data_IF_121898625492
#
_entry.id   IF_121898625492
#
_cell.length_a   1.000
_cell.length_b   1.000
_cell.length_c   1.000
_cell.angle_alpha   90.00
_cell.angle_beta   90.00
_cell.angle_gamma   90.00
#
_symmetry.space_group_name_H-M   'P 1'
#
loop_
_entity.id
_entity.type
_entity.pdbx_description
1 polymer ?
#
# COMPACT_ATOMS: atom_id res chain seq x y z
N UNK A 1 19.21 29.17 3.71
CA UNK A 1 17.71 30.56 3.46
C UNK A 1 17.38 30.34 4.71
N UNK A 2 17.05 31.42 5.62
CA UNK A 2 16.20 30.79 6.94
C UNK A 2 14.65 31.81 7.08
N UNK A 3 13.78 30.58 6.96
CA UNK A 3 12.19 30.97 7.05
C UNK A 3 11.97 30.82 8.70
N UNK A 4 10.64 31.73 8.27
CA UNK A 4 9.91 32.21 10.04
C UNK A 4 8.72 31.44 9.44
N UNK A 5 8.01 30.92 10.26
CA UNK A 5 6.62 30.22 10.13
C UNK A 5 5.88 30.52 11.48
N UNK A 6 4.86 31.11 10.89
CA UNK A 6 3.85 31.45 11.97
C UNK A 6 2.81 30.01 12.71
N UNK A 7 2.65 29.92 14.11
CA UNK A 7 2.49 28.37 14.17
C UNK A 7 0.57 28.37 13.91
N UNK A 8 0.74 29.44 14.26
CA UNK A 8 -0.99 29.56 14.37
C UNK A 8 -1.64 29.33 13.21
N UNK A 9 -1.33 30.38 12.13
CA UNK A 9 -1.65 30.43 10.40
C UNK A 9 -0.77 29.39 9.56
N UNK A 10 0.47 29.27 9.65
CA UNK A 10 1.37 28.94 8.41
C UNK A 10 2.08 30.20 7.83
N UNK A 11 1.87 31.38 8.01
CA UNK A 11 2.03 32.63 7.22
C UNK A 11 3.74 32.25 7.50
N UNK A 12 4.53 32.17 6.35
CA UNK A 12 5.75 32.09 6.19
C UNK A 12 6.50 33.52 5.96
N UNK A 13 7.29 33.43 6.64
CA UNK A 13 8.35 34.88 5.98
C UNK A 13 10.11 34.23 6.36
N UNK A 14 10.26 34.85 4.72
CA UNK A 14 11.56 34.66 4.39
C UNK A 14 12.80 35.84 4.81
N UNK A 15 13.49 35.31 5.17
CA UNK A 15 14.78 36.29 5.74
C UNK A 15 14.47 37.74 7.02
N UNK A 16 13.24 37.87 7.24
CA UNK A 16 12.60 38.68 7.73
C UNK A 16 12.07 38.07 8.70
N UNK A 17 11.93 38.18 9.94
CA UNK A 17 10.33 37.95 11.09
C UNK A 17 10.24 39.25 11.56
N UNK A 18 8.79 39.02 11.00
CA UNK A 18 7.67 40.64 11.60
C UNK A 18 7.63 40.65 12.81
N UNK A 19 7.31 41.76 13.74
CA UNK A 19 6.72 41.85 14.37
C UNK A 19 5.56 41.29 15.06
N UNK A 20 4.33 41.09 14.22
CA UNK A 20 3.57 40.40 14.31
C UNK A 20 3.28 40.09 12.85
N UNK A 21 2.15 38.39 13.26
CA UNK A 21 1.72 37.94 12.41
C UNK A 21 1.10 38.51 11.47
N UNK A 22 1.28 39.24 10.16
CA UNK A 22 0.35 39.86 9.43
C UNK A 22 -0.93 39.41 8.85
N UNK A 23 -0.94 38.15 9.32
CA UNK A 23 -2.52 37.47 9.29
C UNK A 23 -2.92 37.41 10.50
N UNK A 24 -2.04 36.35 11.45
CA UNK A 24 -3.31 36.23 12.88
C UNK A 24 -2.69 36.81 13.60
N UNK A 25 -1.75 38.28 13.76
CA UNK A 25 -1.55 39.09 14.91
C UNK A 25 -0.52 38.43 16.08
N UNK A 26 -0.50 37.04 15.59
CA UNK A 26 0.54 36.39 16.48
C UNK A 26 2.08 36.97 16.87
N UNK A 27 2.34 37.14 17.78
CA UNK A 27 3.59 38.13 17.99
C UNK A 27 4.68 37.40 17.64
N UNK A 28 5.80 37.91 17.47
CA UNK A 28 7.47 37.62 16.97
C UNK A 28 7.80 36.31 17.48
N UNK A 29 7.72 36.61 18.91
CA UNK A 29 8.41 34.99 19.88
C UNK A 29 8.16 34.41 19.54
N UNK A 30 6.76 33.70 18.79
CA UNK A 30 6.08 32.63 18.59
C UNK A 30 6.80 32.24 17.58
N UNK A 31 7.24 33.11 16.67
CA UNK A 31 7.56 32.10 14.85
C UNK A 31 8.84 31.33 14.98
N UNK A 32 8.46 30.05 14.37
CA UNK A 32 9.38 28.54 14.37
C UNK A 32 10.33 29.38 13.02
N UNK A 33 11.96 29.30 13.68
CA UNK A 33 12.51 29.47 12.71
C UNK A 33 12.55 27.74 11.92
N UNK A 34 13.18 27.82 10.42
CA UNK A 34 12.89 26.67 9.94
C UNK A 34 14.37 26.90 9.35
N UNK A 35 15.50 26.23 9.42
CA UNK A 35 16.50 26.00 8.67
C UNK A 35 15.86 25.23 7.74
N UNK A 36 17.50 25.36 6.45
CA UNK A 36 17.33 24.71 5.26
C UNK A 36 17.73 23.14 5.80
N UNK A 37 16.91 22.48 5.49
CA UNK A 37 16.37 20.86 6.36
C UNK A 37 15.34 20.33 5.88
N UNK A 38 15.51 18.84 5.60
CA UNK A 38 14.13 18.11 5.37
C UNK A 38 12.88 18.44 6.07
N UNK A 39 12.36 18.86 5.90
CA UNK A 39 10.45 19.10 6.64
C UNK A 39 10.67 17.76 7.23
N UNK A 40 11.08 18.48 8.52
CA UNK A 40 10.06 17.56 9.49
C UNK A 40 8.91 16.91 9.23
N UNK A 41 8.65 15.73 9.36
CA UNK A 41 7.65 15.05 9.46
C UNK A 41 6.85 14.31 10.61
N UNK A 42 6.38 15.48 11.81
CA UNK A 42 6.15 14.65 12.84
C UNK A 42 5.09 13.40 13.61
N UNK A 43 4.22 13.34 12.26
CA UNK A 43 3.35 12.51 12.05
C UNK A 43 3.35 11.50 11.12
N UNK A 44 4.28 11.55 10.67
CA UNK A 44 4.59 10.34 9.12
C UNK A 44 4.41 8.93 9.70
N UNK A 45 3.73 8.35 8.84
CA UNK A 45 3.44 7.00 8.52
C UNK A 45 4.59 6.32 8.29
N UNK A 46 5.21 5.38 9.37
CA UNK A 46 6.14 4.66 9.20
C UNK A 46 5.93 3.16 8.94
N UNK A 47 6.98 2.69 8.36
CA UNK A 47 6.55 0.90 7.75
C UNK A 47 7.08 0.22 9.05
N UNK A 48 6.79 -0.80 9.52
CA UNK A 48 7.21 -1.55 11.21
C UNK A 48 6.86 -1.34 12.36
N UNK A 49 6.01 0.07 12.67
CA UNK A 49 5.67 0.23 13.54
C UNK A 49 5.23 -0.56 14.61
N UNK A 50 4.97 -1.76 14.61
CA UNK A 50 4.32 -2.44 15.60
C UNK A 50 5.43 -4.18 15.50
N UNK A 51 6.74 -3.41 15.16
CA UNK A 51 7.84 -4.83 15.21
C UNK A 51 8.37 -5.04 16.56
N UNK A 52 8.25 -3.76 17.31
CA UNK A 52 8.64 -4.23 18.61
C UNK A 52 7.50 -4.38 19.54
N UNK A 53 6.48 -3.87 19.17
CA UNK A 53 4.85 -4.01 19.66
C UNK A 53 5.01 -5.63 21.19
N UNK A 54 3.91 -5.66 21.65
CA UNK A 54 3.54 -7.16 22.38
C UNK A 54 3.43 -8.20 21.16
N UNK A 55 4.03 -9.24 21.91
CA UNK A 55 4.12 -10.64 21.23
C UNK A 55 2.58 -11.04 20.75
N UNK A 56 1.68 -10.87 22.00
CA UNK A 56 0.10 -10.97 21.77
C UNK A 56 -0.55 -10.29 20.67
N UNK A 57 -0.20 -9.04 20.81
CA UNK A 57 -0.77 -7.71 20.16
C UNK A 57 -0.42 -7.92 19.00
N UNK A 58 0.98 -8.70 18.55
CA UNK A 58 1.42 -8.62 17.10
C UNK A 58 0.74 -9.53 16.90
N UNK A 59 0.22 -10.79 17.09
CA UNK A 59 0.29 -12.22 16.69
C UNK A 59 -1.60 -12.08 16.24
N UNK A 60 -2.04 -11.07 17.01
CA UNK A 60 -3.47 -10.82 17.16
C UNK A 60 -3.48 -9.90 15.51
N UNK A 61 -2.54 -8.70 15.47
CA UNK A 61 -2.47 -7.76 14.38
C UNK A 61 -2.40 -8.72 12.90
N UNK A 62 -1.22 -9.78 13.12
CA UNK A 62 -0.98 -10.61 11.78
C UNK A 62 -2.64 -11.42 11.38
N UNK A 63 -2.86 -11.81 12.73
CA UNK A 63 -4.11 -12.76 12.42
C UNK A 63 -5.60 -12.08 11.49
N UNK A 64 -5.75 -10.44 12.31
CA UNK A 64 -6.46 -9.24 11.64
C UNK A 64 -6.15 -9.31 9.93
N UNK A 65 -4.90 -8.94 9.63
CA UNK A 65 -4.22 -9.01 8.43
C UNK A 65 -4.47 -9.99 7.45
N UNK A 66 -4.33 -11.19 7.95
CA UNK A 66 -4.61 -12.31 7.20
C UNK A 66 -6.48 -12.39 6.87
N UNK A 67 -7.14 -12.16 8.04
CA UNK A 67 -8.51 -12.47 7.74
C UNK A 67 -9.19 -10.97 7.00
N UNK A 68 -8.66 -9.88 6.76
CA UNK A 68 -9.08 -8.95 6.04
C UNK A 68 -8.85 -9.18 4.48
N UNK A 69 -7.38 -9.46 4.58
CA UNK A 69 -7.13 -10.52 3.18
C UNK A 69 -7.92 -11.41 2.59
N UNK A 70 -8.36 -12.36 3.10
CA UNK A 70 -9.25 -13.45 2.65
C UNK A 70 -10.91 -12.61 2.58
N UNK A 71 -10.91 -11.77 3.64
CA UNK A 71 -12.27 -10.81 2.81
C UNK A 71 -12.58 -10.24 1.73
N UNK A 72 -10.91 -9.78 1.19
CA UNK A 72 -10.74 -8.91 -0.36
C UNK A 72 -11.59 -9.47 -1.06
N UNK A 73 -10.63 -10.94 -1.40
CA UNK A 73 -11.33 -11.58 -2.64
C UNK A 73 -12.41 -12.89 -2.37
N UNK A 74 -12.89 -12.96 -1.18
CA UNK A 74 -14.45 -13.30 -0.49
C UNK A 74 -15.20 -12.23 -1.45
N UNK A 75 -15.17 -10.95 -1.02
CA UNK A 75 -16.30 -9.55 -1.50
C UNK A 75 -16.20 -9.75 -3.18
N UNK A 76 -14.91 -10.11 -3.85
CA UNK A 76 -14.70 -9.52 -4.96
C UNK A 76 -15.47 -10.67 -6.38
N UNK A 77 -15.77 -12.31 -5.35
CA UNK A 77 -16.18 -13.24 -5.90
C UNK A 77 -17.46 -13.07 -5.81
N UNK A 78 -18.14 -12.81 -4.40
CA UNK A 78 -19.40 -12.31 -4.03
C UNK A 78 -20.06 -11.27 -5.39
N UNK A 79 -19.65 -10.32 -5.80
CA UNK A 79 -20.03 -9.28 -6.19
C UNK A 79 -20.14 -9.99 -7.74
N UNK A 80 -18.90 -10.83 -8.38
CA UNK A 80 -19.25 -11.36 -9.69
C UNK A 80 -20.31 -12.49 -9.58
N UNK A 81 -20.36 -12.89 -8.33
CA UNK A 81 -21.65 -14.08 -8.26
C UNK A 81 -23.33 -13.27 -8.48
N UNK A 82 -23.36 -11.52 -7.64
CA UNK A 82 -24.68 -11.00 -7.64
C UNK A 82 -24.68 -10.28 -8.92
N UNK A 83 -23.70 -9.85 -9.56
CA UNK A 83 -23.55 -9.50 -11.42
C UNK A 83 -24.51 -10.49 -12.03
N UNK A 84 -24.10 -11.62 -11.82
CA UNK A 84 -24.73 -13.07 -12.43
C UNK A 84 -25.76 -13.33 -12.58
N UNK A 85 -26.54 -13.07 -11.12
CA UNK A 85 -27.88 -13.17 -11.00
C UNK A 85 -28.55 -11.73 -11.01
N UNK A 86 -28.04 -10.61 -11.40
CA UNK A 86 -28.67 -9.44 -11.99
C UNK A 86 -28.93 -8.43 -11.21
N UNK A 87 -28.07 -8.68 -9.93
CA UNK A 87 -28.38 -7.66 -8.71
C UNK A 87 -26.55 -6.80 -8.61
N UNK A 88 -26.62 -5.44 -9.78
CA UNK A 88 -25.70 -5.03 -10.22
C UNK A 88 -25.33 -3.54 -8.37
N UNK A 89 -26.47 -3.86 -7.75
CA UNK A 89 -26.86 -2.87 -6.30
C UNK A 89 -25.96 -3.78 -5.55
N UNK A 90 -26.22 -4.96 -5.46
CA UNK A 90 -25.07 -5.66 -4.59
C UNK A 90 -24.01 -5.97 -5.04
N UNK A 91 -23.55 -6.10 -6.34
CA UNK A 91 -21.96 -6.27 -6.64
C UNK A 91 -21.33 -5.01 -6.11
N UNK A 92 -22.21 -3.74 -6.39
CA UNK A 92 -21.59 -2.66 -6.36
C UNK A 92 -21.23 -2.68 -4.97
N UNK A 93 -22.04 -2.67 -3.99
CA UNK A 93 -21.62 -2.71 -2.35
C UNK A 93 -21.32 -3.81 -2.27
N UNK A 94 -20.59 -5.19 -2.61
CA UNK A 94 -18.73 -5.82 -2.60
C UNK A 94 -18.06 -5.19 -3.02
N UNK A 95 -17.82 -4.49 -4.01
CA UNK A 95 -17.04 -4.56 -4.84
C UNK A 95 -16.40 -2.98 -3.97
N UNK A 96 -17.55 -2.22 -3.41
CA UNK A 96 -16.84 -0.85 -2.14
C UNK A 96 -16.40 -1.62 -1.02
N UNK A 97 -16.62 -2.52 0.06
CA UNK A 97 -16.15 -3.46 0.49
C UNK A 97 -14.97 -4.00 0.44
N UNK A 98 -14.92 -4.22 -0.70
CA UNK A 98 -13.89 -5.47 -1.13
C UNK A 98 -12.30 -4.18 -0.82
N UNK A 99 -12.50 -3.09 -1.91
CA UNK A 99 -11.45 -1.39 -1.48
C UNK A 99 -11.40 -1.35 -0.36
N UNK A 100 -12.19 -1.00 0.52
CA UNK A 100 -12.46 -0.86 1.88
C UNK A 100 -11.73 -1.63 3.14
N UNK A 101 -11.69 -3.00 2.75
CA UNK A 101 -10.85 -4.03 3.27
C UNK A 101 -9.40 -4.38 2.73
N UNK A 102 -9.17 -3.54 1.41
CA UNK A 102 -7.68 -3.81 1.27
C UNK A 102 -6.86 -2.63 1.70
N UNK A 103 -8.11 -1.11 2.07
CA UNK A 103 -7.35 -0.04 2.41
C UNK A 103 -7.31 -0.52 4.15
N UNK A 104 -7.78 -1.22 4.62
CA UNK A 104 -7.27 -2.02 5.88
C UNK A 104 -6.25 -2.81 6.22
N UNK A 105 -6.35 -3.64 5.15
CA UNK A 105 -4.99 -4.42 5.22
C UNK A 105 -3.92 -3.65 4.25
N UNK A 106 -3.54 -2.80 3.93
CA UNK A 106 -2.60 -2.09 3.86
C UNK A 106 -1.83 -1.18 5.09
N UNK A 107 -3.05 -0.72 5.60
CA UNK A 107 -2.42 -0.28 6.81
C UNK A 107 -2.06 -1.05 7.80
N UNK A 108 -2.39 -2.50 8.36
CA UNK A 108 -1.77 -3.26 9.06
C UNK A 108 -0.54 -3.75 8.51
N UNK A 109 -0.57 -4.29 7.42
CA UNK A 109 0.61 -4.48 6.35
C UNK A 109 1.33 -3.33 6.55
N UNK A 110 1.48 -1.59 6.60
CA UNK A 110 2.52 -0.79 6.89
C UNK A 110 3.01 -0.95 8.10
N UNK A 111 1.86 -1.00 9.62
CA UNK A 111 2.42 -1.27 10.99
C UNK A 111 3.07 -2.45 10.94
N UNK A 112 2.80 -3.52 10.30
CA UNK A 112 3.36 -4.76 10.63
C UNK A 112 4.96 -4.51 10.10
N UNK A 113 4.91 -4.18 8.76
CA UNK A 113 6.28 -4.41 8.26
C UNK A 113 6.62 -5.24 7.16
N UNK A 114 5.49 -6.11 7.39
CA UNK A 114 5.12 -7.09 6.62
C UNK A 114 5.70 -7.61 5.11
N UNK A 115 6.76 -7.40 4.07
CA UNK A 115 6.27 -8.03 2.86
C UNK A 115 6.71 -6.50 2.27
N UNK A 116 7.46 -5.49 3.00
CA UNK A 116 7.78 -4.07 2.46
C UNK A 116 8.46 -3.55 3.34
N UNK A 117 9.37 -2.55 2.75
CA UNK A 117 10.03 -1.83 3.17
C UNK A 117 10.31 -0.40 3.19
N UNK A 118 10.58 0.50 3.92
CA UNK A 118 11.08 2.26 3.92
C UNK A 118 11.51 2.46 2.52
N UNK A 119 12.02 1.19 1.56
CA UNK A 119 12.71 1.91 0.43
C UNK A 119 11.88 1.62 -0.95
N UNK A 120 11.54 2.06 -1.83
CA UNK A 120 10.55 2.06 -2.78
C UNK A 120 11.37 1.12 -4.04
N UNK A 121 12.76 1.42 -4.43
CA UNK A 121 13.49 0.29 -5.31
C UNK A 121 13.69 -0.85 -4.68
N UNK A 122 13.73 -1.45 -3.20
CA UNK A 122 13.86 -2.94 -2.63
C UNK A 122 12.74 -2.87 -2.86
N UNK A 123 11.66 -2.44 -2.56
CA UNK A 123 10.29 -3.14 -2.82
C UNK A 123 9.82 -3.32 -4.21
N UNK A 124 10.50 -2.60 -5.00
CA UNK A 124 9.89 -3.17 -6.55
C UNK A 124 10.73 -4.30 -6.73
N UNK A 125 12.17 -4.56 -6.22
CA UNK A 125 12.86 -5.85 -6.95
C UNK A 125 12.58 -7.02 -6.04
N UNK A 126 11.94 -7.01 -4.87
CA UNK A 126 11.28 -7.52 -4.40
C UNK A 126 10.15 -8.38 -4.77
N UNK A 127 8.96 -7.46 -5.31
CA UNK A 127 7.96 -7.68 -6.05
C UNK A 127 8.00 -8.07 -7.55
N UNK A 128 9.12 -7.73 -8.12
CA UNK A 128 9.96 -8.59 -9.38
C UNK A 128 10.33 -10.27 -9.18
N UNK A 129 11.10 -10.36 -7.79
CA UNK A 129 11.42 -11.50 -7.76
C UNK A 129 9.99 -12.52 -7.49
N UNK A 130 9.25 -11.58 -6.39
CA UNK A 130 7.88 -12.78 -5.77
C UNK A 130 6.84 -12.95 -7.39
N UNK A 131 6.93 -12.23 -8.27
CA UNK A 131 5.82 -11.89 -9.37
C UNK A 131 6.79 -12.86 -10.27
N UNK A 132 7.78 -13.27 -10.61
CA UNK A 132 8.82 -14.06 -11.28
C UNK A 132 8.30 -15.39 -10.65
N UNK A 133 8.79 -15.60 -9.06
CA UNK A 133 8.20 -17.21 -8.70
C UNK A 133 6.94 -17.32 -8.79
N UNK A 134 5.84 -16.36 -8.69
CA UNK A 134 4.39 -17.08 -8.99
C UNK A 134 3.79 -17.40 -9.85
N UNK A 135 4.47 -17.19 -11.29
CA UNK A 135 4.23 -17.08 -12.52
C UNK A 135 4.74 -18.05 -12.62
N UNK A 136 5.84 -18.98 -12.59
CA UNK A 136 6.78 -20.25 -12.33
C UNK A 136 5.37 -21.50 -11.60
N UNK A 137 5.41 -20.73 -10.56
CA UNK A 137 4.50 -21.56 -9.82
C UNK A 137 3.42 -22.07 -10.33
N UNK A 138 2.36 -21.16 -10.86
CA UNK A 138 1.33 -21.04 -11.54
C UNK A 138 1.36 -21.92 -12.85
N UNK A 139 2.53 -21.68 -13.81
CA UNK A 139 2.61 -22.50 -14.91
C UNK A 139 2.73 -24.16 -14.44
N UNK A 140 2.89 -24.25 -13.54
CA UNK A 140 3.54 -25.88 -13.42
C UNK A 140 2.59 -26.55 -12.56
N UNK A 141 1.64 -25.31 -11.81
CA UNK A 141 -0.12 -26.13 -11.47
C UNK A 141 -0.94 -25.84 -12.60
N UNK A 142 -0.87 -25.58 -13.68
CA UNK A 142 -2.12 -25.20 -14.81
C UNK A 142 -1.24 -26.75 -15.57
N UNK A 143 -0.13 -26.89 -15.76
CA UNK A 143 0.24 -28.18 -16.70
C UNK A 143 0.33 -29.24 -15.77
N UNK A 144 0.41 -29.52 -14.68
CA UNK A 144 -0.26 -30.63 -13.82
C UNK A 144 -1.78 -30.62 -13.85
N UNK A 145 -2.71 -29.64 -13.96
CA UNK A 145 -3.91 -29.61 -13.62
C UNK A 145 -4.55 -30.26 -15.28
N UNK A 146 -3.78 -29.69 -16.63
CA UNK A 146 -4.22 -30.02 -17.65
C UNK A 146 -3.70 -31.53 -17.85
N UNK A 147 -2.27 -31.84 -17.27
CA UNK A 147 -2.19 -34.06 -17.58
C UNK A 147 -3.24 -34.79 -16.92
N UNK A 148 -3.91 -34.11 -15.40
CA UNK A 148 -4.75 -34.75 -14.98
C UNK A 148 -6.16 -34.60 -15.47
N UNK A 149 -6.94 -34.41 -16.52
CA UNK A 149 -7.65 -33.43 -17.38
C UNK A 149 -8.69 -32.27 -16.46
N UNK A 150 -8.28 -31.77 -15.93
CA UNK A 150 -8.93 -30.70 -14.97
C UNK A 150 -9.24 -29.00 -15.83
N UNK A 151 -9.32 -29.20 -16.87
CA UNK A 151 -9.43 -28.15 -17.78
C UNK A 151 -9.79 -26.92 -17.34
N UNK A 152 -10.82 -26.26 -16.45
CA UNK A 152 -11.28 -25.31 -15.97
C UNK A 152 -9.98 -24.94 -14.73
N UNK A 153 -9.18 -25.78 -14.20
CA UNK A 153 -8.49 -25.13 -13.38
C UNK A 153 -7.29 -24.66 -13.99
N UNK A 154 -7.04 -25.63 -14.82
CA UNK A 154 -5.94 -25.18 -15.95
C UNK A 154 -5.46 -23.74 -16.33
N UNK A 155 -6.96 -23.71 -17.25
CA UNK A 155 -7.35 -22.52 -18.17
C UNK A 155 -7.35 -21.21 -16.94
N UNK A 156 -7.79 -21.30 -15.33
CA UNK A 156 -7.96 -20.15 -14.65
C UNK A 156 -6.07 -19.88 -13.89
N UNK A 157 -5.68 -21.21 -13.57
CA UNK A 157 -4.64 -20.67 -13.13
C UNK A 157 -3.40 -20.03 -14.58
N UNK A 158 -3.62 -20.96 -15.65
CA UNK A 158 -2.81 -20.62 -16.71
C UNK A 158 -3.02 -18.60 -17.02
N UNK A 159 -3.83 -18.35 -17.21
CA UNK A 159 -4.26 -16.88 -16.65
C UNK A 159 -3.52 -16.22 -15.95
N UNK A 160 -3.56 -16.40 -14.94
CA UNK A 160 -2.88 -16.05 -13.77
C UNK A 160 -1.57 -16.14 -13.39
N UNK A 161 -0.93 -16.98 -14.23
CA UNK A 161 0.88 -17.16 -14.55
C UNK A 161 1.14 -15.88 -15.91
N UNK A 162 0.18 -15.76 -16.41
CA UNK A 162 0.41 -14.93 -17.71
C UNK A 162 0.10 -13.15 -16.71
N UNK A 163 -0.76 -12.97 -16.20
CA UNK A 163 -0.98 -11.92 -15.12
C UNK A 163 0.43 -11.42 -14.28
N UNK A 164 1.20 -12.62 -13.49
CA UNK A 164 1.71 -12.36 -12.96
C UNK A 164 3.34 -12.17 -13.80
N UNK A 165 3.91 -12.87 -15.10
CA UNK A 165 4.36 -12.41 -16.28
C UNK A 165 4.47 -10.63 -16.56
N UNK A 166 3.14 -10.36 -16.81
CA UNK A 166 2.92 -9.19 -17.24
C UNK A 166 3.25 -8.30 -15.84
N UNK A 167 3.05 -8.75 -14.47
CA UNK A 167 3.07 -7.36 -13.23
C UNK A 167 4.43 -7.76 -13.18
N UNK A 168 5.32 -8.60 -12.87
CA UNK A 168 6.79 -8.45 -13.23
C UNK A 168 7.31 -7.60 -14.07
N UNK A 169 7.06 -7.47 -15.50
CA UNK A 169 7.48 -7.21 -16.59
C UNK A 169 7.43 -5.93 -16.11
N UNK A 170 6.20 -5.39 -16.07
CA UNK A 170 5.61 -3.78 -15.42
C UNK A 170 7.22 -2.78 -14.31
N UNK A 171 7.06 -4.11 -13.37
CA UNK A 171 8.02 -3.89 -11.63
C UNK A 171 9.22 -3.60 -12.47
N UNK A 172 9.76 -4.70 -13.63
CA UNK A 172 10.91 -4.74 -13.70
C UNK A 172 11.00 -3.17 -14.14
N UNK A 173 10.20 -2.64 -15.56
CA UNK A 173 10.61 -1.91 -16.42
C UNK A 173 10.47 -0.33 -15.28
N UNK A 174 9.77 -0.50 -14.37
CA UNK A 174 9.97 0.95 -13.35
C UNK A 174 11.02 0.69 -12.71
N UNK A 175 11.61 -0.37 -11.88
CA UNK A 175 13.05 -0.37 -10.92
C UNK A 175 13.53 -0.05 -12.04
N UNK A 176 13.75 -0.49 -13.20
CA UNK A 176 15.36 0.00 -14.35
C UNK A 176 15.26 1.59 -14.52
N UNK A 177 13.76 2.18 -14.71
CA UNK A 177 13.46 3.65 -15.02
C UNK A 177 14.16 4.50 -14.12
N UNK A 178 13.82 4.00 -12.51
CA UNK A 178 13.96 5.17 -11.37
C UNK A 178 15.27 4.29 -10.63
N UNK A 179 15.03 2.83 -10.14
CA UNK A 179 16.15 2.64 -9.37
C UNK A 179 17.35 2.19 -10.24
N UNK A 180 17.76 2.32 -10.92
CA UNK A 180 19.12 1.64 -11.61
C UNK A 180 20.51 1.82 -11.00
#
# INVERSE_FOLDING_TARGET
>A
MTAFVCPECGYTALEYRPPECPVCRTPMDRFLSVEEGDPAWPHGHMVGMAEDCDAGVHQELVASLEAVQAGVSVCLAMARQADREGYPEIAQAYGRIAREKAAHAARLRELLGHGLTFRTGENLRTQVEAEAKASSHNQELAARAKKMGYDTIHDVVHEMAKDQARHGCMLQGLRKRFFS
#
